data_IF_538801898601
#
_entry.id   IF_538801898601
#
_cell.length_a   1.000
_cell.length_b   1.000
_cell.length_c   1.000
_cell.angle_alpha   90.00
_cell.angle_beta   90.00
_cell.angle_gamma   90.00
#
_symmetry.space_group_name_H-M   'P 1'
#
loop_
_entity.id
_entity.type
_entity.pdbx_description
1 polymer ?
#
# COMPACT_ATOMS: atom_id res chain seq x y z
N UNK A 1 -13.90 11.42 -7.58
CA UNK A 1 -13.43 9.95 -6.96
C UNK A 1 -12.55 9.28 -8.04
N UNK A 2 -11.72 8.94 -7.68
CA UNK A 2 -10.80 7.66 -8.06
C UNK A 2 -11.33 6.26 -7.87
N UNK A 3 -12.36 5.91 -8.62
CA UNK A 3 -12.68 4.49 -8.49
C UNK A 3 -12.08 3.73 -9.24
N UNK A 4 -11.26 2.49 -8.35
CA UNK A 4 -10.42 2.07 -9.02
C UNK A 4 -11.18 0.40 -9.01
N UNK A 5 -11.87 0.10 -10.13
CA UNK A 5 -12.01 -1.53 -10.12
C UNK A 5 -11.00 -2.51 -10.36
N UNK A 6 -9.53 -2.12 -9.68
CA UNK A 6 -8.32 -2.80 -9.99
C UNK A 6 -7.96 -3.02 -8.58
N UNK A 7 -6.93 -4.32 -8.43
CA UNK A 7 -6.00 -4.66 -7.75
C UNK A 7 -4.90 -4.82 -7.52
N UNK A 8 -4.43 -4.72 -7.46
CA UNK A 8 -2.59 -4.75 -7.59
C UNK A 8 -1.76 -5.99 -7.15
N UNK A 9 -1.67 -6.88 -8.43
CA UNK A 9 -1.34 -8.31 -8.12
C UNK A 9 -0.48 -8.69 -9.27
N UNK A 10 0.60 -9.67 -8.59
CA UNK A 10 1.65 -9.70 -9.43
C UNK A 10 2.59 -8.81 -10.32
N UNK A 11 3.00 -7.60 -10.07
CA UNK A 11 3.34 -6.27 -10.30
C UNK A 11 2.50 -5.63 -11.45
N UNK A 12 0.77 -5.66 -11.70
CA UNK A 12 0.43 -4.96 -11.96
C UNK A 12 -1.16 -4.73 -11.60
N UNK A 13 -1.55 -3.51 -11.89
CA UNK A 13 -2.91 -3.26 -11.70
C UNK A 13 -3.84 -4.17 -12.53
N UNK A 14 -4.46 -5.25 -12.22
CA UNK A 14 -5.48 -6.05 -12.36
C UNK A 14 -6.81 -5.62 -12.14
N UNK A 15 -7.86 -6.20 -13.23
CA UNK A 15 -9.37 -6.21 -12.80
C UNK A 15 -9.66 -7.01 -11.09
N UNK A 16 -10.66 -6.49 -10.27
CA UNK A 16 -10.67 -7.44 -9.34
C UNK A 16 -11.72 -8.87 -10.30
N UNK A 17 -11.98 -9.53 -9.92
CA UNK A 17 -13.37 -10.43 -10.10
C UNK A 17 -13.78 -10.53 -9.41
N UNK A 18 -14.77 -8.93 -8.31
CA UNK A 18 -15.52 -9.26 -7.78
C UNK A 18 -16.41 -8.24 -8.62
N UNK A 19 -17.34 -8.33 -8.32
CA UNK A 19 -18.52 -7.17 -8.69
C UNK A 19 -18.91 -6.19 -8.23
N UNK A 20 -18.86 -6.02 -6.97
CA UNK A 20 -19.14 -5.26 -6.08
C UNK A 20 -18.08 -3.81 -5.56
N UNK A 21 -17.82 -3.12 -4.68
CA UNK A 21 -17.45 -1.77 -4.50
C UNK A 21 -17.78 -1.78 -2.79
N UNK A 22 -16.93 -0.97 -2.07
CA UNK A 22 -17.06 -0.97 -0.76
C UNK A 22 -16.44 0.92 -1.39
N UNK A 23 -17.03 1.69 -0.61
CA UNK A 23 -17.13 3.00 -0.46
C UNK A 23 -16.19 3.45 0.86
N UNK A 24 -15.34 4.43 0.51
CA UNK A 24 -14.10 4.94 1.42
C UNK A 24 -14.70 6.35 2.05
N UNK A 25 -14.90 6.30 3.30
CA UNK A 25 -16.01 7.49 4.32
C UNK A 25 -14.72 7.96 4.77
N UNK A 26 -14.87 9.36 4.52
CA UNK A 26 -14.62 10.29 5.39
C UNK A 26 -14.81 9.92 7.04
N UNK A 27 -14.05 9.88 7.78
CA UNK A 27 -14.43 10.08 9.17
C UNK A 27 -14.69 11.40 9.73
N UNK A 28 -14.83 12.33 9.06
CA UNK A 28 -14.86 13.93 9.60
C UNK A 28 -15.86 14.58 9.40
N UNK A 29 -16.65 13.73 8.27
CA UNK A 29 -18.05 14.11 7.39
C UNK A 29 -18.81 13.35 7.40
N UNK A 30 -18.40 12.34 6.98
CA UNK A 30 -19.44 10.96 6.52
C UNK A 30 -19.61 10.54 5.08
N UNK A 31 -18.70 11.98 4.69
CA UNK A 31 -18.43 12.30 2.78
C UNK A 31 -17.84 10.84 2.07
N UNK A 32 -18.36 10.30 1.09
CA UNK A 32 -17.99 9.35 -0.11
C UNK A 32 -16.34 9.54 -0.42
N UNK A 33 -15.45 9.60 -0.08
CA UNK A 33 -14.07 9.98 -0.61
C UNK A 33 -12.81 8.97 -1.49
N UNK A 34 -13.52 7.96 -1.46
CA UNK A 34 -12.89 7.19 -2.76
C UNK A 34 -13.92 6.06 -2.72
N UNK A 35 -13.57 4.95 -3.79
CA UNK A 35 -14.18 3.30 -3.93
C UNK A 35 -13.19 2.38 -4.12
N UNK A 36 -13.17 1.34 -3.28
CA UNK A 36 -12.27 0.14 -3.94
C UNK A 36 -12.92 -1.01 -4.35
N UNK A 37 -12.30 -2.02 -4.67
CA UNK A 37 -13.23 -3.18 -5.45
C UNK A 37 -13.24 -4.04 -4.00
N UNK A 38 -14.84 -4.82 -4.28
CA UNK A 38 -15.33 -5.55 -3.30
C UNK A 38 -14.13 -6.93 -3.51
N UNK A 39 -13.05 -7.33 -2.98
CA UNK A 39 -11.93 -8.05 -3.49
C UNK A 39 -12.95 -9.85 -3.44
N UNK A 40 -12.62 -11.23 -3.84
CA UNK A 40 -12.96 -12.30 -3.75
C UNK A 40 -11.90 -13.16 -3.15
N UNK A 41 -12.32 -14.38 -2.99
CA UNK A 41 -11.32 -15.38 -2.38
C UNK A 41 -10.36 -15.60 -4.03
N UNK A 42 -10.93 -15.05 -5.21
CA UNK A 42 -10.22 -15.90 -6.34
C UNK A 42 -8.95 -14.62 -6.58
N UNK A 43 -9.54 -13.56 -6.16
CA UNK A 43 -8.49 -12.43 -6.21
C UNK A 43 -7.08 -12.89 -5.15
N UNK A 44 -7.56 -13.42 -4.01
CA UNK A 44 -6.91 -13.84 -3.08
C UNK A 44 -5.87 -14.70 -3.17
N UNK A 45 -6.23 -15.71 -4.03
CA UNK A 45 -5.72 -16.69 -4.69
C UNK A 45 -4.64 -16.53 -5.85
N UNK A 46 -5.32 -15.55 -6.66
CA UNK A 46 -4.29 -14.68 -7.30
C UNK A 46 -2.92 -14.75 -7.07
N UNK A 47 -3.25 -13.74 -5.94
CA UNK A 47 -2.46 -12.81 -4.95
C UNK A 47 -1.10 -13.96 -4.45
N UNK A 48 -1.78 -15.22 -3.87
CA UNK A 48 -1.02 -16.01 -3.66
C UNK A 48 0.10 -16.78 -4.08
N UNK A 49 -0.97 -17.50 -5.65
CA UNK A 49 -0.31 -17.87 -6.61
C UNK A 49 1.13 -16.91 -7.29
N UNK A 50 0.88 -15.77 -7.28
CA UNK A 50 1.76 -14.71 -8.02
C UNK A 50 3.34 -14.34 -6.94
N UNK A 51 3.18 -14.42 -5.55
CA UNK A 51 3.50 -14.09 -4.19
C UNK A 51 4.76 -15.23 -4.40
N UNK A 52 3.59 -16.90 -4.72
CA UNK A 52 4.55 -17.94 -4.44
C UNK A 52 5.66 -18.06 -6.15
N UNK A 53 5.56 -17.94 -7.14
CA UNK A 53 5.91 -17.41 -8.35
C UNK A 53 6.95 -16.93 -8.12
N UNK A 54 6.98 -15.38 -7.23
CA UNK A 54 7.68 -14.56 -7.18
C UNK A 54 9.31 -14.88 -6.00
N UNK A 55 8.82 -15.97 -5.36
CA UNK A 55 9.60 -16.09 -4.29
C UNK A 55 10.65 -16.41 -4.50
N UNK A 56 10.95 -17.46 -5.60
CA UNK A 56 12.47 -18.19 -5.93
C UNK A 56 13.44 -17.04 -6.17
N UNK A 57 12.96 -16.48 -7.27
CA UNK A 57 13.71 -14.99 -7.40
C UNK A 57 13.87 -14.16 -6.48
N UNK A 58 12.90 -13.84 -5.61
CA UNK A 58 13.54 -12.54 -4.71
C UNK A 58 14.07 -12.88 -4.05
N UNK A 59 13.87 -14.17 -3.17
CA UNK A 59 14.52 -14.56 -2.42
C UNK A 59 16.12 -15.01 -2.30
N UNK A 60 16.39 -15.46 -3.64
CA UNK A 60 17.50 -16.04 -4.38
C UNK A 60 18.51 -14.32 -4.61
N UNK A 61 17.88 -13.07 -4.47
CA UNK A 61 18.55 -12.09 -4.93
C UNK A 61 19.84 -11.35 -3.61
N UNK A 62 21.07 -11.09 -3.99
CA UNK A 62 21.84 -10.79 -2.79
C UNK A 62 21.43 -9.56 -2.06
N UNK A 63 21.50 -9.46 -0.52
CA UNK A 63 20.80 -8.70 0.43
C UNK A 63 20.66 -7.21 0.18
N UNK A 64 22.06 -7.03 -0.79
CA UNK A 64 22.04 -5.69 -1.04
C UNK A 64 21.18 -5.20 -1.91
N UNK A 65 20.71 -6.10 -2.75
CA UNK A 65 19.37 -5.66 -3.80
C UNK A 65 18.33 -5.90 -3.26
N UNK A 66 17.56 -6.48 -2.06
CA UNK A 66 16.42 -6.51 -1.64
C UNK A 66 16.81 -4.79 -0.87
N UNK A 67 18.04 -4.94 0.20
CA UNK A 67 17.80 -3.43 0.89
C UNK A 67 17.83 -2.01 -0.18
N UNK A 68 18.32 -1.95 -1.75
CA UNK A 68 18.18 -1.01 -2.26
C UNK A 68 16.73 -1.40 -2.47
N UNK A 69 15.74 -1.73 -2.78
CA UNK A 69 14.37 -2.05 -3.25
C UNK A 69 13.55 -1.41 -1.93
N UNK A 70 14.07 -1.48 -0.47
CA UNK A 70 13.80 -1.11 0.74
C UNK A 70 13.66 0.03 0.32
N UNK A 71 15.27 0.89 0.80
CA UNK A 71 15.40 2.31 -0.16
C UNK A 71 14.44 2.66 -0.91
N UNK A 72 14.08 2.46 -2.07
CA UNK A 72 13.45 2.99 -2.88
C UNK A 72 12.02 2.94 -2.63
N UNK A 73 11.30 1.99 -1.74
CA UNK A 73 9.85 2.25 -1.39
C UNK A 73 10.22 3.15 -0.15
N UNK A 74 11.35 3.42 0.82
CA UNK A 74 11.53 4.87 1.45
C UNK A 74 11.40 6.19 0.96
N UNK A 75 12.23 6.21 0.19
CA UNK A 75 12.26 7.70 -1.13
C UNK A 75 10.51 7.82 -1.43
N UNK A 76 9.93 6.84 -1.84
CA UNK A 76 8.53 7.26 -2.54
C UNK A 76 7.57 7.08 -1.78
N UNK A 77 7.92 6.46 -0.46
CA UNK A 77 6.84 6.84 0.96
C UNK A 77 7.44 8.36 1.60
N UNK A 78 8.39 8.86 1.49
CA UNK A 78 8.58 10.44 1.76
C UNK A 78 8.31 10.73 0.97
N UNK A 79 8.48 10.82 -0.22
CA UNK A 79 8.20 11.91 -1.05
C UNK A 79 6.68 11.96 -1.28
N UNK A 80 5.73 11.31 -0.54
CA UNK A 80 4.45 11.58 -0.63
C UNK A 80 3.95 11.21 0.68
N UNK A 81 4.88 11.94 1.79
CA UNK A 81 3.88 11.57 3.34
C UNK A 81 2.78 12.31 3.72
N UNK A 82 2.77 13.95 2.98
CA UNK A 82 1.63 14.84 3.60
C UNK A 82 0.66 14.55 2.71
N UNK A 83 0.25 13.50 1.44
CA UNK A 83 -0.29 13.14 0.56
C UNK A 83 -1.12 11.83 1.62
N UNK A 84 -0.16 11.09 1.93
CA UNK A 84 -0.84 9.46 2.40
C UNK A 84 -1.44 9.74 4.38
N UNK A 85 -0.50 11.03 4.88
CA UNK A 85 -1.29 11.63 6.44
C UNK A 85 -2.12 11.77 5.51
N UNK A 86 -2.82 12.69 4.99
CA UNK A 86 -3.94 13.47 4.59
C UNK A 86 -4.71 12.54 4.31
N UNK A 87 -4.55 11.45 3.53
CA UNK A 87 -5.71 10.30 3.03
C UNK A 87 -5.99 9.96 4.56
N UNK A 88 -5.06 9.06 5.54
CA UNK A 88 -5.26 8.52 6.65
C UNK A 88 -5.74 9.23 7.61
N UNK A 89 -5.79 10.54 8.03
CA UNK A 89 -6.32 11.49 8.40
C UNK A 89 -7.75 11.19 8.03
N UNK A 90 -8.26 11.24 6.76
CA UNK A 90 -9.97 11.72 6.33
C UNK A 90 -10.43 10.07 6.38
N UNK A 91 -9.39 9.20 6.60
CA UNK A 91 -10.07 7.48 6.43
C UNK A 91 -10.56 7.15 7.84
N UNK A 92 -9.27 7.28 8.93
CA UNK A 92 -9.07 6.94 10.33
C UNK A 92 -9.35 7.83 11.10
N UNK A 93 -9.54 8.90 10.83
CA UNK A 93 -10.13 10.40 11.75
C UNK A 93 -8.49 10.43 12.99
N UNK A 94 -7.18 10.02 12.88
CA UNK A 94 -6.37 10.74 13.30
C UNK A 94 -5.60 11.92 12.60
N UNK A 95 -5.65 12.80 14.19
CA UNK A 95 -5.28 14.16 13.57
C UNK A 95 -3.86 14.33 12.68
N UNK A 96 -3.82 15.21 11.63
CA UNK A 96 -3.05 15.23 10.54
C UNK A 96 -1.74 15.31 10.97
N UNK A 97 -1.28 16.09 12.06
CA UNK A 97 0.20 16.33 12.32
C UNK A 97 0.60 14.46 13.49
N UNK A 98 -0.13 13.88 13.97
CA UNK A 98 -0.05 12.78 14.06
C UNK A 98 0.13 11.28 13.03
N UNK A 99 -0.84 11.79 12.37
CA UNK A 99 -0.93 10.61 11.08
C UNK A 99 0.40 11.21 10.04
N UNK A 100 0.63 12.31 10.01
CA UNK A 100 2.37 12.63 9.62
C UNK A 100 3.40 12.10 10.20
N UNK A 101 3.58 11.91 11.91
CA UNK A 101 4.88 11.28 12.61
C UNK A 101 4.60 10.19 12.74
N UNK A 102 3.71 9.10 13.00
CA UNK A 102 3.35 7.57 12.98
C UNK A 102 2.98 7.03 11.76
N UNK A 103 1.58 7.52 10.99
CA UNK A 103 1.22 6.67 9.78
C UNK A 103 1.69 6.31 8.41
N UNK A 104 2.46 7.67 8.42
CA UNK A 104 3.34 8.41 7.26
C UNK A 104 4.79 7.77 7.89
N UNK A 105 5.41 8.79 8.55
CA UNK A 105 6.75 8.67 9.40
C UNK A 105 7.04 7.68 9.36
N UNK A 106 6.78 6.79 10.07
CA UNK A 106 7.27 5.23 10.88
C UNK A 106 7.22 4.17 9.66
N UNK A 107 6.46 3.96 8.94
CA UNK A 107 6.74 3.17 7.36
C UNK A 107 7.39 3.80 6.89
N UNK A 108 7.82 4.96 6.44
CA UNK A 108 9.35 5.14 6.05
C UNK A 108 10.30 5.18 6.91
N UNK A 109 10.37 4.80 7.62
CA UNK A 109 11.57 4.27 9.14
C UNK A 109 11.63 3.31 8.87
N UNK A 110 11.01 2.27 8.77
CA UNK A 110 11.03 0.99 8.55
C UNK A 110 11.30 0.47 7.75
N UNK A 111 11.26 1.15 6.88
CA UNK A 111 11.49 0.75 5.21
C UNK A 111 13.36 1.52 4.67
N UNK A 112 13.28 2.46 5.52
CA UNK A 112 15.14 3.08 5.77
C UNK A 112 15.84 1.90 6.57
N UNK A 113 15.58 1.82 7.63
CA UNK A 113 15.76 0.85 8.63
C UNK A 113 16.57 -0.68 8.10
N UNK A 114 15.17 -1.16 7.18
CA UNK A 114 15.30 -2.43 6.73
C UNK A 114 16.43 -2.25 5.32
N UNK A 115 16.31 -1.23 4.78
CA UNK A 115 17.90 -0.76 3.88
C UNK A 115 19.16 -0.74 4.36
N UNK A 116 19.02 -0.35 5.67
CA UNK A 116 20.35 0.12 6.04
C UNK A 116 20.94 -1.29 6.67
N UNK A 117 20.81 -2.25 7.19
CA UNK A 117 21.13 -4.30 7.65
C UNK A 117 21.45 -4.99 6.69
N UNK A 118 21.52 -4.40 5.12
CA UNK A 118 22.49 -5.08 4.39
C UNK A 118 23.68 -4.85 3.99
#
# INVERSE_FOLDING_TARGET
>A
MQASGTIYIGGAWVPSTGTGSIEVIDSTNEEVIGSIPEGTAADVDAAAHAARAAFDDWSGRAPEERAKACGRIAEGLGARMDEIATLVTREAGMPKWLSLMVQAGLPVNSFATAAAVA
#
